data_IF_054497924323
#
_entry.id   IF_054497924323
#
_cell.length_a   1.000
_cell.length_b   1.000
_cell.length_c   1.000
_cell.angle_alpha   90.00
_cell.angle_beta   90.00
_cell.angle_gamma   90.00
#
_symmetry.space_group_name_H-M   'P 1'
#
loop_
_entity.id
_entity.type
_entity.pdbx_description
1 polymer ?
#
# COMPACT_ATOMS: atom_id res chain seq x y z
N UNK A 1 -24.57 -26.12 20.28
CA UNK A 1 -23.78 -25.33 21.23
C UNK A 1 -24.19 -25.78 22.32
N UNK A 2 -23.19 -25.63 23.48
CA UNK A 2 -24.05 -25.92 25.23
C UNK A 2 -24.35 -24.55 26.07
N UNK A 3 -25.24 -24.57 26.39
CA UNK A 3 -25.72 -23.46 27.75
C UNK A 3 -24.39 -23.10 28.28
N UNK A 4 -23.67 -23.80 28.75
CA UNK A 4 -22.41 -23.28 29.43
C UNK A 4 -21.19 -22.57 28.53
N UNK A 5 -21.60 -23.16 27.25
CA UNK A 5 -20.42 -22.39 26.33
C UNK A 5 -21.19 -21.01 26.13
N UNK A 6 -22.58 -21.01 26.07
CA UNK A 6 -22.99 -19.54 25.81
C UNK A 6 -22.83 -18.73 27.12
N UNK A 7 -22.92 -19.23 27.91
CA UNK A 7 -22.88 -18.45 29.70
C UNK A 7 -21.34 -18.00 29.66
N UNK A 8 -20.22 -18.83 29.03
CA UNK A 8 -18.84 -18.00 29.07
C UNK A 8 -18.53 -17.60 27.70
N UNK A 9 -19.38 -17.24 26.82
CA UNK A 9 -19.27 -16.11 26.02
C UNK A 9 -19.83 -14.99 26.40
N UNK A 10 -21.06 -14.56 26.93
CA UNK A 10 -21.75 -13.74 27.73
C UNK A 10 -20.50 -13.38 28.94
N UNK A 11 -20.27 -13.80 29.63
CA UNK A 11 -19.41 -13.64 30.70
C UNK A 11 -17.83 -13.13 30.29
N UNK A 12 -18.21 -13.26 28.75
CA UNK A 12 -16.42 -12.88 28.59
C UNK A 12 -15.13 -13.86 28.32
N UNK A 13 -15.61 -15.22 28.91
CA UNK A 13 -14.41 -16.18 29.25
C UNK A 13 -13.57 -16.23 28.30
N UNK A 14 -12.11 -16.05 28.77
CA UNK A 14 -11.09 -16.12 27.73
C UNK A 14 -10.28 -17.90 27.11
N UNK A 15 -11.19 -18.56 27.47
CA UNK A 15 -10.94 -19.65 26.95
C UNK A 15 -11.97 -20.05 26.29
N UNK A 16 -12.96 -19.25 25.18
CA UNK A 16 -13.49 -19.46 24.19
C UNK A 16 -13.79 -19.70 23.01
N UNK A 17 -13.30 -20.96 22.42
CA UNK A 17 -12.94 -20.44 21.13
C UNK A 17 -13.65 -19.55 19.89
N UNK A 18 -13.10 -18.64 19.28
CA UNK A 18 -13.49 -18.27 17.96
C UNK A 18 -14.63 -18.80 17.65
N UNK A 19 -14.46 -20.15 17.09
CA UNK A 19 -15.41 -20.93 16.64
C UNK A 19 -17.35 -20.69 17.32
N UNK A 20 -16.31 -20.81 18.90
CA UNK A 20 -18.11 -21.25 19.38
C UNK A 20 -19.05 -19.16 19.62
N UNK A 21 -18.16 -18.58 19.71
CA UNK A 21 -18.47 -17.00 19.39
C UNK A 21 -19.18 -17.04 18.02
N UNK A 22 -18.36 -17.71 17.05
CA UNK A 22 -18.94 -17.25 15.38
C UNK A 22 -20.78 -18.36 15.84
N UNK A 23 -20.55 -19.59 15.96
CA UNK A 23 -22.18 -20.36 16.03
C UNK A 23 -22.86 -19.66 16.77
N UNK A 24 -22.45 -18.63 18.06
CA UNK A 24 -23.74 -18.25 18.79
C UNK A 24 -23.89 -16.73 18.18
N UNK A 25 -23.13 -16.20 17.24
CA UNK A 25 -23.56 -15.24 16.18
C UNK A 25 -24.49 -15.74 15.02
N UNK A 26 -24.42 -16.87 14.63
CA UNK A 26 -24.95 -16.84 13.32
C UNK A 26 -26.25 -17.89 13.98
N UNK A 27 -26.37 -18.39 15.16
CA UNK A 27 -27.49 -18.58 16.15
C UNK A 27 -28.76 -17.38 15.89
N UNK A 28 -28.04 -16.27 16.09
CA UNK A 28 -28.90 -14.98 16.52
C UNK A 28 -29.20 -14.42 15.00
N UNK A 29 -28.91 -14.83 14.04
CA UNK A 29 -28.48 -13.78 12.65
C UNK A 29 -27.58 -13.16 12.18
N UNK A 30 -26.94 -13.07 13.49
CA UNK A 30 -25.48 -12.04 13.23
C UNK A 30 -24.36 -12.48 12.16
N UNK A 31 -23.70 -11.62 11.34
CA UNK A 31 -22.31 -12.06 10.91
C UNK A 31 -21.43 -11.41 11.61
N UNK A 32 -20.12 -12.12 11.57
CA UNK A 32 -19.35 -11.84 11.83
C UNK A 32 -17.67 -11.07 10.59
N UNK A 33 -17.56 -10.03 10.54
CA UNK A 33 -16.94 -9.34 10.04
C UNK A 33 -15.32 -8.82 10.80
N UNK A 34 -14.24 -9.30 9.73
CA UNK A 34 -13.52 -8.80 10.37
C UNK A 34 -12.36 -8.13 8.60
N UNK A 35 -12.69 -6.52 9.65
CA UNK A 35 -11.51 -5.69 9.11
C UNK A 35 -10.19 -5.61 9.18
N UNK A 36 -9.25 -5.55 8.36
CA UNK A 36 -7.95 -4.84 8.63
C UNK A 36 -8.05 -3.72 9.03
N UNK A 37 -7.14 -3.06 10.35
CA UNK A 37 -6.72 -2.21 10.95
C UNK A 37 -5.39 -1.83 9.94
N UNK A 38 -4.77 -2.34 9.28
CA UNK A 38 -3.58 -1.61 8.01
C UNK A 38 -4.62 -1.33 7.10
N UNK A 39 -3.82 -0.07 6.48
CA UNK A 39 -4.81 0.54 4.79
C UNK A 39 -4.64 -0.86 4.42
N UNK A 40 -5.10 -0.98 3.38
CA UNK A 40 -5.16 -1.89 2.24
C UNK A 40 -4.01 -1.63 1.69
N UNK A 41 -2.90 -2.21 1.81
CA UNK A 41 -1.90 -2.49 0.54
C UNK A 41 -2.66 -2.45 -0.37
N UNK A 42 -3.13 -1.78 -1.85
CA UNK A 42 -3.62 -2.44 -2.82
C UNK A 42 -2.47 -3.27 -3.36
N UNK A 43 -2.84 -4.72 -3.24
CA UNK A 43 -2.86 -5.52 -3.34
C UNK A 43 -3.04 -5.20 -5.40
N UNK A 44 -2.80 -4.22 -6.42
CA UNK A 44 -3.06 -3.85 -7.81
C UNK A 44 -3.83 -5.02 -8.38
N UNK A 45 -4.60 -5.51 -8.30
CA UNK A 45 -5.09 -6.71 -9.36
C UNK A 45 -4.02 -6.31 -10.43
N UNK A 46 -2.98 -7.18 -10.50
CA UNK A 46 -2.57 -7.35 -11.65
C UNK A 46 -3.34 -7.50 -13.16
N UNK A 47 -4.93 -7.88 -12.89
CA UNK A 47 -5.79 -7.46 -14.23
C UNK A 47 -7.00 -6.53 -14.43
N UNK A 48 -6.90 -5.72 -13.21
CA UNK A 48 -7.53 -4.21 -13.78
C UNK A 48 -7.47 -3.56 -14.52
N UNK A 49 -8.03 -3.26 -15.67
CA UNK A 49 -8.11 -2.59 -16.51
C UNK A 49 -6.89 -1.31 -16.23
N UNK A 50 -5.57 -0.76 -16.78
CA UNK A 50 -5.74 0.40 -16.53
C UNK A 50 -5.98 1.34 -17.35
N UNK A 51 -6.47 2.35 -16.45
CA UNK A 51 -7.22 3.66 -16.88
C UNK A 51 -6.43 4.44 -18.39
N UNK A 52 -6.28 4.36 -19.58
CA UNK A 52 -4.92 4.43 -19.82
C UNK A 52 -4.72 6.22 -20.32
N UNK A 53 -6.08 6.68 -19.39
CA UNK A 53 -5.89 8.59 -19.48
C UNK A 53 -5.46 9.03 -18.79
N UNK A 54 -4.78 8.24 -17.53
CA UNK A 54 -4.03 9.18 -16.08
C UNK A 54 -3.06 8.37 -15.50
N UNK A 55 -1.93 7.88 -16.68
CA UNK A 55 -0.80 7.41 -16.05
C UNK A 55 0.06 8.65 -16.36
N UNK A 56 1.01 8.94 -15.61
CA UNK A 56 2.28 9.63 -15.33
C UNK A 56 3.59 9.37 -15.76
N UNK A 57 3.86 8.98 -17.46
CA UNK A 57 4.79 8.32 -17.76
C UNK A 57 6.14 9.09 -17.73
N UNK A 58 7.03 8.52 -16.77
CA UNK A 58 8.48 9.11 -16.26
C UNK A 58 9.16 8.63 -17.20
N UNK A 59 9.81 9.14 -17.82
CA UNK A 59 11.34 8.85 -18.37
C UNK A 59 12.13 8.91 -17.41
N UNK A 60 13.27 7.27 -17.36
CA UNK A 60 13.96 6.90 -16.56
C UNK A 60 15.43 8.28 -16.75
N UNK A 61 16.08 8.64 -17.82
CA UNK A 61 16.64 9.21 -18.11
C UNK A 61 16.98 10.88 -17.76
N UNK A 62 15.86 11.37 -17.81
CA UNK A 62 15.42 12.70 -17.57
C UNK A 62 15.63 13.02 -16.11
N UNK A 63 15.74 11.71 -15.11
CA UNK A 63 15.75 12.23 -13.94
C UNK A 63 17.10 11.76 -13.25
N UNK A 64 18.17 12.56 -12.82
CA UNK A 64 19.63 11.57 -12.40
C UNK A 64 19.02 10.59 -11.45
N UNK A 65 18.49 10.77 -10.02
CA UNK A 65 18.64 10.09 -9.36
C UNK A 65 17.55 9.01 -9.33
N UNK A 66 16.60 9.23 -10.50
CA UNK A 66 16.04 8.08 -10.81
C UNK A 66 16.52 7.20 -11.11
N UNK A 67 17.56 7.51 -12.21
CA UNK A 67 18.53 7.08 -12.74
C UNK A 67 19.22 5.88 -12.04
N UNK A 68 19.50 6.98 -11.12
CA UNK A 68 20.74 5.89 -10.16
C UNK A 68 19.81 4.90 -9.29
N UNK A 69 18.63 5.26 -9.00
CA UNK A 69 17.75 3.98 -8.39
C UNK A 69 17.64 2.40 -9.22
N UNK A 70 17.30 2.82 -9.94
CA UNK A 70 17.50 1.72 -10.79
C UNK A 70 18.28 1.72 -12.37
N UNK A 71 19.51 1.76 -12.14
CA UNK A 71 20.70 1.52 -12.57
C UNK A 71 20.08 0.24 -13.22
N UNK A 72 19.83 -0.29 -13.35
CA UNK A 72 19.76 -1.93 -14.07
C UNK A 72 18.73 -1.95 -15.52
N UNK A 73 18.06 -0.82 -15.21
CA UNK A 73 17.06 -0.05 -16.45
C UNK A 73 17.94 0.34 -17.83
N UNK A 74 17.72 0.42 -18.83
CA UNK A 74 17.78 1.72 -20.03
C UNK A 74 17.40 2.91 -19.18
N UNK A 75 17.92 4.43 -19.91
CA UNK A 75 17.78 5.41 -20.06
C UNK A 75 16.59 6.13 -20.65
N UNK A 76 15.96 4.78 -21.49
CA UNK A 76 14.75 5.35 -22.50
C UNK A 76 13.40 4.72 -21.79
N UNK A 77 14.21 4.06 -20.57
CA UNK A 77 12.83 2.80 -19.94
C UNK A 77 11.76 3.88 -19.60
N UNK A 78 10.45 4.11 -19.65
CA UNK A 78 9.40 4.60 -18.90
C UNK A 78 8.70 3.80 -17.80
N UNK A 79 8.57 4.56 -16.32
CA UNK A 79 7.61 3.92 -15.29
C UNK A 79 6.76 4.85 -15.31
N UNK A 80 5.69 3.74 -15.09
CA UNK A 80 4.69 4.50 -14.46
C UNK A 80 5.17 5.33 -13.28
N UNK A 81 4.22 6.63 -13.17
CA UNK A 81 4.48 7.56 -11.96
C UNK A 81 4.26 6.98 -10.60
N UNK A 82 3.58 6.11 -10.24
CA UNK A 82 3.63 5.22 -8.92
C UNK A 82 4.82 3.83 -8.99
N UNK A 83 5.29 3.64 -10.35
CA UNK A 83 6.00 3.01 -10.00
C UNK A 83 7.73 4.08 -9.88
N UNK A 84 8.12 5.02 -10.42
CA UNK A 84 8.87 6.02 -10.25
C UNK A 84 8.57 6.62 -8.19
N UNK A 85 7.16 6.56 -8.21
CA UNK A 85 7.86 6.96 -6.45
C UNK A 85 7.66 5.84 -5.74
N UNK A 86 7.45 4.94 -5.86
CA UNK A 86 8.53 3.77 -4.96
C UNK A 86 9.33 3.34 -4.98
N UNK A 87 9.84 3.70 -6.19
CA UNK A 87 11.46 3.54 -6.67
C UNK A 87 12.39 4.54 -5.67
N UNK A 88 11.57 5.86 -5.51
CA UNK A 88 11.89 6.79 -4.86
C UNK A 88 11.86 6.71 -3.30
N UNK A 89 10.55 6.04 -3.23
CA UNK A 89 11.10 6.06 -1.63
C UNK A 89 11.59 4.14 -1.06
N UNK A 90 11.75 3.51 -1.93
CA UNK A 90 12.42 2.41 -1.86
C UNK A 90 14.23 2.59 -1.31
N UNK A 91 14.58 3.44 -2.02
CA UNK A 91 15.98 3.80 -2.81
C UNK A 91 16.35 4.50 -1.68
N UNK A 92 15.49 5.86 -1.49
CA UNK A 92 15.84 7.10 -0.49
C UNK A 92 16.79 7.09 0.07
N UNK A 93 17.24 5.99 1.10
CA UNK A 93 18.19 6.00 2.01
C UNK A 93 19.90 6.00 1.36
N UNK A 94 19.44 5.80 -0.11
CA UNK A 94 20.88 5.48 -0.45
C UNK A 94 21.12 6.54 -1.89
N UNK A 95 19.83 7.00 -2.16
CA UNK A 95 19.87 8.36 -2.59
C UNK A 95 20.94 9.79 -2.28
N UNK A 96 21.52 10.06 -3.46
CA UNK A 96 22.32 11.09 -2.89
C UNK A 96 21.57 12.44 -2.98
N UNK A 97 20.95 13.02 -1.55
CA UNK A 97 20.41 14.00 -1.32
C UNK A 97 20.95 15.62 -1.66
N UNK A 98 22.01 15.39 -2.10
CA UNK A 98 23.00 16.42 -2.29
C UNK A 98 22.82 16.89 -3.74
N UNK A 99 22.08 15.92 -4.70
CA UNK A 99 22.71 15.85 -5.81
C UNK A 99 21.23 16.42 -6.65
N UNK A 100 19.59 16.42 -5.65
CA UNK A 100 18.99 16.46 -5.78
C UNK A 100 18.20 17.98 -6.65
N UNK A 101 18.36 17.94 -8.39
CA UNK A 101 17.98 19.08 -9.14
C UNK A 101 16.47 19.58 -8.14
N UNK A 102 16.33 20.66 -9.40
CA UNK A 102 15.12 21.62 -8.62
C UNK A 102 13.72 20.55 -9.28
N UNK A 103 13.95 19.98 -10.14
CA UNK A 103 12.56 19.28 -11.51
C UNK A 103 12.46 17.79 -10.92
N UNK A 104 13.85 18.04 -10.06
CA UNK A 104 13.73 16.06 -9.52
C UNK A 104 12.50 16.52 -8.41
N UNK A 105 13.18 17.67 -7.34
CA UNK A 105 12.29 18.05 -6.62
C UNK A 105 10.62 18.23 -6.39
N UNK A 106 10.55 18.85 -7.73
CA UNK A 106 9.30 19.23 -8.45
C UNK A 106 8.43 17.57 -8.77
N UNK A 107 9.00 16.70 -9.53
CA UNK A 107 8.45 15.53 -9.82
C UNK A 107 8.12 14.80 -8.65
N UNK A 108 9.11 14.62 -7.56
CA UNK A 108 8.81 13.74 -6.19
C UNK A 108 8.01 14.37 -5.24
N UNK A 109 7.24 15.70 -5.61
CA UNK A 109 6.53 16.12 -4.87
C UNK A 109 4.95 15.61 -5.37
N UNK A 110 4.59 16.14 -6.95
CA UNK A 110 4.07 16.15 -7.88
C UNK A 110 3.46 14.49 -7.29
N UNK A 111 4.58 13.66 -7.45
CA UNK A 111 4.11 12.02 -7.21
C UNK A 111 3.90 11.66 -5.69
N UNK A 112 4.54 12.38 -5.06
CA UNK A 112 4.12 12.21 -3.59
C UNK A 112 2.70 12.95 -3.27
N UNK A 113 2.34 14.36 -3.87
CA UNK A 113 0.94 14.36 -3.70
C UNK A 113 -0.27 14.03 -4.03
N UNK A 114 -0.08 13.16 -5.43
CA UNK A 114 -0.97 11.88 -6.16
C UNK A 114 -1.38 10.68 -4.84
N UNK A 115 -0.33 10.12 -4.98
CA UNK A 115 0.10 9.01 -4.63
C UNK A 115 0.35 8.98 -3.21
N UNK A 116 0.64 9.73 -2.38
CA UNK A 116 1.43 9.13 -1.33
C UNK A 116 1.00 10.35 0.01
N UNK A 117 -0.12 11.23 -0.27
CA UNK A 117 -1.45 12.51 0.48
C UNK A 117 0.20 14.02 0.69
N UNK A 118 1.15 13.62 -0.19
CA UNK A 118 1.88 14.86 -0.02
C UNK A 118 3.38 14.82 0.53
N UNK A 119 3.35 13.74 1.05
CA UNK A 119 4.36 12.80 2.15
C UNK A 119 5.59 11.71 1.77
N UNK A 120 6.32 11.80 1.20
CA UNK A 120 7.11 10.70 0.96
C UNK A 120 7.07 9.60 2.34
N UNK A 121 7.17 8.41 2.02
CA UNK A 121 7.08 7.33 3.08
C UNK A 121 8.18 6.52 3.26
N UNK A 122 9.29 7.17 4.23
CA UNK A 122 10.78 6.67 3.88
C UNK A 122 11.29 6.25 5.63
#
# INVERSE_FOLDING_TARGET
>A
MSRVTLHRIESGSPSVTVGALVNAAEAVGLTIELSTTRPPVEERDEQAPVDPGMVEMVRVGDYPLLRAAVWQLDADTVLDGFEALRTYERNWRHLDHATVGTQEKALIQALADRYSKGVLLV
#
